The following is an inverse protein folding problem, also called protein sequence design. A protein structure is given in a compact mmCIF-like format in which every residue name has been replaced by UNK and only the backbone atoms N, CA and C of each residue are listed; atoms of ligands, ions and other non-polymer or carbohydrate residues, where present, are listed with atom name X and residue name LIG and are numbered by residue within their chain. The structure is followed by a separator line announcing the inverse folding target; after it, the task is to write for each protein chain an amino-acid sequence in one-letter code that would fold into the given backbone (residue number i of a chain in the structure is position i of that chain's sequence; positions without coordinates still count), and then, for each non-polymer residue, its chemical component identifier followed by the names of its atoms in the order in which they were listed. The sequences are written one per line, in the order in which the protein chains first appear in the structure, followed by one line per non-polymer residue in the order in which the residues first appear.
data_IF_684258157505
#
_entry.id   IF_684258157505
#
_cell.length_a   1.000
_cell.length_b   1.000
_cell.length_c   1.000
_cell.angle_alpha   90.00
_cell.angle_beta   90.00
_cell.angle_gamma   90.00
#
_symmetry.space_group_name_H-M   'P 1'
#
loop_
_entity.id
_entity.type
_entity.pdbx_description
1 polymer ?
#
# COMPACT_ATOMS: atom_id res chain seq x y z
N UNK A 1 -7.25 -2.17 7.46
CA UNK A 1 -6.76 -2.51 9.14
C UNK A 1 -7.34 -4.06 9.38
N UNK A 2 -8.85 -4.00 8.57
CA UNK A 2 -9.54 -4.60 9.57
C UNK A 2 -9.08 -6.21 9.21
N UNK A 3 -8.60 -6.74 7.98
CA UNK A 3 -8.20 -8.08 7.61
C UNK A 3 -7.07 -8.73 8.30
N UNK A 4 -6.28 -7.85 8.43
CA UNK A 4 -4.70 -7.94 9.19
C UNK A 4 -5.14 -8.21 10.55
N UNK A 5 -6.53 -7.66 11.25
CA UNK A 5 -6.65 -7.81 12.50
C UNK A 5 -7.60 -9.13 12.64
N UNK A 6 -8.73 -9.45 11.99
CA UNK A 6 -9.01 -10.86 11.46
C UNK A 6 -8.17 -12.03 11.78
N UNK A 7 -7.06 -12.27 10.90
CA UNK A 7 -5.98 -13.49 10.70
C UNK A 7 -5.20 -13.10 12.41
N UNK A 8 -4.96 -12.28 12.88
CA UNK A 8 -3.87 -12.44 13.89
C UNK A 8 -4.15 -13.23 15.14
N UNK A 9 -5.32 -13.59 15.00
CA UNK A 9 -6.20 -14.83 15.63
C UNK A 9 -5.92 -16.37 15.21
N UNK A 10 -6.06 -16.64 14.10
CA UNK A 10 -5.89 -17.80 13.08
C UNK A 10 -4.41 -18.27 12.62
N UNK A 11 -3.58 -17.38 13.40
CA UNK A 11 -2.02 -17.81 12.96
C UNK A 11 -1.33 -18.57 11.90
N UNK A 12 -2.50 -18.80 10.89
CA UNK A 12 -2.05 -19.34 9.65
C UNK A 12 -0.99 -18.65 8.71
N UNK A 13 -0.64 -18.62 7.56
CA UNK A 13 0.22 -17.76 6.41
C UNK A 13 -1.19 -17.71 5.53
N UNK A 14 -1.54 -16.79 5.61
CA UNK A 14 -2.55 -16.37 4.06
C UNK A 14 -1.90 -16.63 2.80
N UNK A 15 -2.69 -17.37 2.08
CA UNK A 15 -2.07 -17.40 0.34
C UNK A 15 -2.21 -15.90 -0.47
N UNK A 16 -2.38 -14.92 0.30
CA UNK A 16 -2.16 -13.69 -0.62
C UNK A 16 -1.09 -13.45 -1.28
N UNK A 17 -1.47 -13.16 -2.35
CA UNK A 17 -0.25 -12.79 -3.50
C UNK A 17 -0.25 -11.27 -3.37
N UNK A 18 -0.83 -10.46 -3.17
CA UNK A 18 -1.29 -9.07 -3.31
C UNK A 18 -2.05 -8.24 -2.63
N UNK A 19 -1.31 -7.36 -1.68
CA UNK A 19 -2.57 -6.59 -1.20
C UNK A 19 -2.39 -4.43 -1.67
N UNK A 20 -3.38 -4.45 -1.66
CA UNK A 20 -3.93 -3.03 -2.31
C UNK A 20 -4.40 -2.01 -1.49
N UNK A 21 -3.79 -1.24 -0.79
CA UNK A 21 -4.17 -0.41 -0.19
C UNK A 21 -4.05 0.60 -0.37
N UNK A 22 -5.50 1.81 -0.24
CA UNK A 22 -5.85 3.14 -0.89
C UNK A 22 -5.63 4.21 0.54
N UNK A 23 -6.24 4.75 0.41
CA UNK A 23 -6.11 6.08 1.82
C UNK A 23 -5.16 7.54 1.37
N UNK A 24 -5.92 8.48 1.97
CA UNK A 24 -4.84 9.64 2.20
C UNK A 24 -3.33 9.49 3.29
N UNK A 25 -3.44 8.42 3.88
CA UNK A 25 -2.15 8.60 5.14
C UNK A 25 -2.13 6.90 5.40
N UNK A 26 -0.98 6.43 4.37
CA UNK A 26 -0.60 4.66 4.74
C UNK A 26 0.19 4.67 5.99
N UNK A 27 0.28 4.24 6.83
CA UNK A 27 1.29 3.89 7.87
C UNK A 27 2.45 2.78 7.78
N UNK A 28 3.64 2.86 8.04
CA UNK A 28 4.84 2.54 8.14
C UNK A 28 5.10 1.09 8.18
N UNK A 29 4.00 0.97 9.34
CA UNK A 29 4.01 -0.41 10.04
C UNK A 29 3.22 -1.24 9.36
N UNK A 30 2.42 -0.96 8.41
CA UNK A 30 1.57 -1.98 8.23
C UNK A 30 2.32 -3.15 6.69
N UNK A 31 2.92 -1.96 5.94
CA UNK A 31 3.87 -3.51 5.25
C UNK A 31 4.36 -4.46 6.31
N UNK A 32 4.91 -3.98 7.15
CA UNK A 32 5.69 -5.23 8.24
C UNK A 32 4.55 -6.26 8.66
N UNK A 33 3.77 -5.37 9.48
CA UNK A 33 2.32 -6.22 9.97
C UNK A 33 1.68 -7.26 8.85
N UNK A 34 1.59 -6.70 7.36
CA UNK A 34 1.31 -7.53 6.28
C UNK A 34 2.41 -8.95 6.49
N UNK A 35 3.97 -8.47 6.02
CA UNK A 35 4.43 -9.74 5.81
C UNK A 35 4.48 -10.87 7.28
N UNK A 36 4.40 -10.12 8.27
CA UNK A 36 4.29 -11.12 9.49
C UNK A 36 3.35 -12.40 9.07
N UNK A 37 1.91 -12.05 8.70
CA UNK A 37 1.02 -12.84 8.24
C UNK A 37 1.23 -13.23 6.76
N UNK A 38 1.26 -12.70 5.99
CA UNK A 38 1.70 -12.83 4.84
C UNK A 38 3.21 -12.85 4.15
N UNK A 39 4.11 -13.74 3.88
CA UNK A 39 5.39 -13.14 3.82
C UNK A 39 5.90 -13.19 2.21
N UNK A 40 4.77 -13.56 1.82
CA UNK A 40 5.07 -13.66 0.00
C UNK A 40 4.21 -12.57 -0.38
N UNK A 41 3.49 -11.86 0.22
CA UNK A 41 2.16 -11.22 -0.59
C UNK A 41 3.38 -9.98 -0.43
N UNK A 42 2.96 -8.79 -1.66
CA UNK A 42 3.32 -7.94 -2.35
C UNK A 42 1.94 -6.16 -1.88
N UNK A 43 2.99 -5.87 -1.22
CA UNK A 43 2.25 -4.27 -0.47
C UNK A 43 2.40 -3.50 -1.45
N UNK A 44 0.77 -3.32 -2.41
CA UNK A 44 1.03 -1.62 -3.59
C UNK A 44 0.24 -0.86 -2.33
N UNK A 45 1.00 0.64 -2.39
CA UNK A 45 -0.20 1.37 -1.98
C UNK A 45 -0.80 1.91 -3.32
N UNK A 46 -2.16 2.81 -3.00
CA UNK A 46 -2.57 3.35 -4.42
C UNK A 46 -3.10 4.71 -3.93
N UNK A 47 -2.70 5.61 -4.59
CA UNK A 47 -3.41 6.87 -4.03
C UNK A 47 -3.91 7.58 -5.29
N UNK A 48 -4.91 8.54 -5.08
CA UNK A 48 -5.41 9.30 -6.36
C UNK A 48 -6.82 9.94 -5.28
N UNK A 49 -7.09 11.23 -5.83
CA UNK A 49 -8.11 11.89 -5.50
C UNK A 49 -9.19 11.18 -6.12
N UNK A 50 -10.64 11.30 -5.47
CA UNK A 50 -11.59 10.58 -6.56
C UNK A 50 -11.92 10.94 -7.78
N UNK A 51 -11.43 12.15 -8.16
CA UNK A 51 -11.66 12.77 -9.33
C UNK A 51 -10.80 12.41 -10.50
N UNK A 52 -10.02 11.64 -10.30
CA UNK A 52 -8.77 11.22 -11.47
C UNK A 52 -9.01 9.69 -11.73
N UNK A 53 -10.58 9.09 -11.52
CA UNK A 53 -10.63 7.41 -11.79
C UNK A 53 -10.26 7.18 -10.26
N UNK A 54 -10.62 5.78 -9.48
CA UNK A 54 -10.91 5.67 -8.21
C UNK A 54 -9.43 5.36 -7.81
N UNK A 55 -8.37 5.08 -8.42
CA UNK A 55 -6.84 5.21 -8.01
C UNK A 55 -5.99 6.32 -9.14
N UNK A 56 -5.26 6.80 -9.22
CA UNK A 56 -4.50 7.65 -9.88
C UNK A 56 -2.72 7.04 -10.16
N UNK A 57 -2.26 6.65 -8.61
CA UNK A 57 -0.85 6.36 -8.50
C UNK A 57 -0.85 4.93 -7.80
N UNK A 58 0.31 4.19 -8.06
CA UNK A 58 0.94 3.10 -7.00
C UNK A 58 2.27 3.38 -7.05
N UNK A 59 2.41 2.75 -5.82
CA UNK A 59 3.47 2.72 -5.35
C UNK A 59 3.84 0.79 -4.31
N UNK A 60 4.91 0.16 -5.41
CA UNK A 60 4.84 -1.10 -4.57
C UNK A 60 6.05 -0.89 -3.45
N UNK A 61 5.27 -1.30 -2.16
CA UNK A 61 6.59 -0.47 -1.12
C UNK A 61 7.14 -1.81 -0.76
N UNK A 62 8.82 -1.61 -0.82
CA UNK A 62 9.71 -2.37 -0.32
C UNK A 62 9.98 -1.44 0.72
N UNK A 63 10.57 -2.37 2.07
CA UNK A 63 11.25 -1.64 3.07
C UNK A 63 12.87 -2.33 3.21
N UNK A 64 13.62 -1.08 4.15
CA UNK A 64 13.02 -0.38 4.45
C UNK A 64 12.91 1.32 3.63
N UNK A 65 11.89 2.12 4.48
CA UNK A 65 11.93 3.66 3.75
C UNK A 65 12.50 4.68 4.82
N UNK A 66 13.90 4.82 5.03
CA UNK A 66 14.66 5.75 5.73
C UNK A 66 14.17 7.01 5.28
N UNK A 67 13.59 7.91 6.43
CA UNK A 67 13.17 9.42 6.50
C UNK A 67 11.73 9.31 5.60
N UNK A 68 11.14 8.89 5.13
CA UNK A 68 9.94 8.91 4.99
C UNK A 68 9.04 9.21 6.18
N UNK A 69 8.22 9.88 6.06
CA UNK A 69 6.69 10.02 7.21
C UNK A 69 5.85 9.28 7.23
N UNK A 70 5.44 9.02 5.71
CA UNK A 70 4.26 8.33 5.41
C UNK A 70 4.90 7.23 3.83
N UNK A 71 4.01 6.60 3.44
CA UNK A 71 4.06 5.62 2.42
C UNK A 71 4.23 6.59 1.37
N UNK A 72 5.29 7.07 0.14
CA UNK A 72 5.33 7.79 -0.97
C UNK A 72 3.90 7.43 -2.06
N UNK A 73 3.70 8.38 -3.00
CA UNK A 73 2.72 8.04 -4.26
C UNK A 73 3.19 7.77 -5.12
N UNK A 74 4.87 7.13 -5.13
CA UNK A 74 4.68 6.57 -5.89
C UNK A 74 4.74 7.18 -7.71
N UNK A 75 4.04 6.38 -8.36
CA UNK A 75 3.90 6.81 -10.00
C UNK A 75 2.80 6.46 -10.59
N UNK A 76 2.19 7.31 -11.61
CA UNK A 76 1.32 7.24 -12.04
C UNK A 76 0.58 5.88 -12.93
N UNK A 77 -0.75 5.34 -12.88
CA UNK A 77 -1.18 4.45 -13.20
C UNK A 77 -0.72 4.22 -14.84
N UNK A 78 -1.04 3.49 -15.61
CA UNK A 78 -0.75 3.18 -17.02
C UNK A 78 -2.07 4.23 -17.53
N UNK A 79 -2.06 5.28 -18.44
CA UNK A 79 -2.69 6.41 -19.41
C UNK A 79 -2.78 7.06 -18.44
N UNK A 80 -2.67 7.56 -17.29
CA UNK A 80 -2.43 9.25 -16.19
C UNK A 80 -1.23 9.59 -16.18
N UNK A 81 -1.23 11.14 -15.88
CA UNK A 81 0.68 11.44 -16.13
C UNK A 81 -0.13 12.79 -14.36
N UNK A 82 1.31 13.07 -13.76
CA UNK A 82 0.97 13.76 -12.91
C UNK A 82 1.27 15.13 -13.62
N UNK A 83 1.45 16.83 -12.82
CA UNK A 83 2.17 17.35 -12.54
C UNK A 83 2.41 17.86 -11.44
N UNK A 84 3.11 18.30 -10.68
CA UNK A 84 3.35 18.72 -9.44
C UNK A 84 3.28 20.65 -10.05
N UNK A 85 2.65 21.17 -9.30
CA UNK A 85 2.57 23.00 -9.55
C UNK A 85 2.94 23.72 -8.05
N UNK A 86 3.47 24.29 -8.30
CA UNK A 86 3.98 25.24 -7.08
C UNK A 86 2.88 26.32 -6.47
#
# INVERSE_FOLDING_TARGET
SMLLEANALERQPLGLKVALLSGDWIGLDLPQRLRQQAPHCRFIALGGATEAAIWSNHFEVRQPLPGWRSIPYGVPLANQAYRVVD
#
